data_IF_808950328644
#
_entry.id   IF_808950328644
#
_cell.length_a   1.000
_cell.length_b   1.000
_cell.length_c   1.000
_cell.angle_alpha   90.00
_cell.angle_beta   90.00
_cell.angle_gamma   90.00
#
_symmetry.space_group_name_H-M   'P 1'
#
loop_
_entity.id
_entity.type
_entity.pdbx_description
1 polymer ?
#
# COMPACT_ATOMS: atom_id res chain seq x y z
N UNK A 1 18.91 20.67 2.07
CA UNK A 1 19.13 21.47 0.62
C UNK A 1 20.15 22.31 0.60
N UNK A 2 19.55 23.20 1.04
CA UNK A 2 19.88 24.75 1.18
C UNK A 2 20.77 25.38 2.41
N UNK A 3 21.78 25.90 1.97
CA UNK A 3 21.60 26.67 4.10
C UNK A 3 21.20 28.23 4.14
N UNK A 4 21.04 28.77 5.16
CA UNK A 4 20.55 30.19 5.61
C UNK A 4 21.81 30.68 4.58
N UNK A 5 22.95 30.85 4.93
CA UNK A 5 23.94 31.59 3.95
C UNK A 5 23.66 31.26 2.25
N UNK A 6 23.52 30.64 1.67
CA UNK A 6 23.26 30.39 0.46
C UNK A 6 22.18 31.14 0.33
N UNK A 7 21.08 31.18 0.97
CA UNK A 7 19.70 31.92 0.63
C UNK A 7 20.15 33.31 0.76
N UNK A 8 20.94 34.19 1.90
CA UNK A 8 20.66 35.73 1.67
C UNK A 8 21.54 35.86 0.67
N UNK A 9 22.26 34.59 -0.39
CA UNK A 9 22.85 36.04 -1.44
C UNK A 9 22.30 35.09 -2.45
N UNK A 10 21.00 34.68 -3.02
CA UNK A 10 19.69 34.70 -3.65
C UNK A 10 19.42 35.94 -4.49
N UNK A 11 19.92 36.09 -5.54
CA UNK A 11 19.44 37.09 -6.40
C UNK A 11 17.56 37.00 -6.74
N UNK A 12 17.06 37.74 -7.00
CA UNK A 12 15.47 37.54 -7.67
C UNK A 12 15.40 36.34 -8.21
N UNK A 13 15.98 36.07 -9.04
CA UNK A 13 16.25 35.10 -10.32
C UNK A 13 16.18 33.86 -9.57
N UNK A 14 17.41 33.94 -8.30
CA UNK A 14 17.91 33.03 -7.80
C UNK A 14 16.76 32.47 -6.66
N UNK A 15 15.77 33.42 -6.27
CA UNK A 15 15.06 33.11 -5.26
C UNK A 15 13.31 32.43 -6.12
N UNK A 16 13.10 32.60 -6.84
CA UNK A 16 12.57 32.22 -7.93
C UNK A 16 12.38 30.81 -8.37
N UNK A 17 13.47 30.75 -8.56
CA UNK A 17 14.16 28.63 -8.72
C UNK A 17 14.09 28.24 -7.32
N UNK A 18 14.43 28.63 -6.32
CA UNK A 18 14.54 28.37 -5.33
C UNK A 18 13.05 28.00 -4.10
N UNK A 19 12.36 28.73 -4.39
CA UNK A 19 10.82 28.86 -4.33
C UNK A 19 10.11 28.15 -4.92
N UNK A 20 9.90 27.69 -6.22
CA UNK A 20 9.54 26.87 -7.17
C UNK A 20 10.10 25.40 -6.72
N UNK A 21 11.65 25.52 -6.59
CA UNK A 21 11.83 23.81 -6.29
C UNK A 21 11.04 23.57 -5.04
N UNK A 22 11.07 24.13 -4.01
CA UNK A 22 10.49 23.92 -2.63
C UNK A 22 8.96 23.89 -2.45
N UNK A 23 8.41 24.65 -3.49
CA UNK A 23 6.79 24.46 -3.80
C UNK A 23 6.47 22.95 -4.66
N UNK A 24 7.50 22.64 -5.45
CA UNK A 24 7.22 21.76 -6.35
C UNK A 24 8.18 20.23 -6.23
N UNK A 25 8.37 19.61 -5.14
CA UNK A 25 10.18 19.06 -4.43
C UNK A 25 9.46 17.82 -5.67
N UNK A 26 8.84 17.23 -5.82
CA UNK A 26 8.62 15.65 -6.35
C UNK A 26 8.33 16.13 -8.27
N UNK A 27 8.39 17.50 -8.78
CA UNK A 27 8.16 17.39 -9.76
C UNK A 27 9.34 17.91 -10.29
N UNK A 28 10.58 18.61 -9.97
CA UNK A 28 11.68 19.09 -9.92
C UNK A 28 12.57 17.77 -9.98
N UNK A 29 12.38 16.56 -8.81
CA UNK A 29 13.07 15.96 -9.22
C UNK A 29 13.42 15.18 -10.96
N UNK A 30 12.34 14.59 -11.23
CA UNK A 30 12.07 14.68 -12.60
C UNK A 30 12.14 15.58 -13.98
N UNK A 31 12.11 16.97 -13.68
CA UNK A 31 12.39 17.33 -14.81
C UNK A 31 14.16 17.80 -15.60
N UNK A 32 13.43 18.12 -16.88
CA UNK A 32 14.56 18.45 -17.66
C UNK A 32 15.07 19.95 -16.95
N UNK A 33 16.17 20.26 -17.46
CA UNK A 33 16.56 21.65 -17.28
C UNK A 33 16.15 22.88 -17.89
N UNK A 34 15.19 22.71 -19.27
CA UNK A 34 14.46 23.50 -19.70
C UNK A 34 12.92 23.60 -19.44
N UNK A 35 12.48 22.52 -18.61
CA UNK A 35 10.96 22.41 -18.24
C UNK A 35 10.94 23.38 -16.74
N UNK A 36 12.45 23.58 -15.99
CA UNK A 36 12.32 23.96 -14.91
C UNK A 36 12.64 25.50 -15.07
N UNK A 37 13.67 25.83 -15.62
CA UNK A 37 13.77 27.42 -16.51
C UNK A 37 12.51 27.96 -17.72
N UNK A 38 11.55 26.80 -18.25
CA UNK A 38 10.21 26.93 -18.48
C UNK A 38 8.93 27.46 -17.38
N UNK A 39 9.11 26.77 -16.44
CA UNK A 39 8.08 26.98 -15.09
C UNK A 39 8.53 28.23 -14.51
N UNK A 40 10.05 28.67 -14.50
CA UNK A 40 9.86 29.89 -13.36
C UNK A 40 10.13 31.07 -14.44
N UNK A 41 9.98 30.91 -15.95
CA UNK A 41 10.10 32.27 -16.62
C UNK A 41 11.37 32.34 -16.72
N UNK A 42 12.65 31.77 -17.02
CA UNK A 42 14.03 31.67 -16.91
C UNK A 42 14.94 31.28 -18.24
N UNK A 43 16.13 31.55 -18.53
CA UNK A 43 16.78 30.59 -19.10
C UNK A 43 17.76 29.54 -18.14
N UNK A 44 18.23 28.43 -19.41
CA UNK A 44 18.71 27.13 -19.01
C UNK A 44 19.97 27.46 -18.30
N UNK A 45 20.85 28.53 -19.03
CA UNK A 45 22.08 29.13 -17.95
C UNK A 45 21.64 29.78 -16.53
N UNK A 46 20.52 30.53 -16.61
CA UNK A 46 20.17 31.03 -15.31
C UNK A 46 19.83 30.01 -14.03
N UNK A 47 19.18 28.99 -14.48
CA UNK A 47 19.68 27.56 -13.88
C UNK A 47 20.44 26.79 -13.66
N UNK A 48 21.11 26.88 -14.58
CA UNK A 48 22.75 26.10 -14.02
C UNK A 48 24.14 26.92 -13.08
N UNK A 49 23.46 28.24 -13.22
CA UNK A 49 24.25 29.35 -11.92
C UNK A 49 23.24 29.04 -11.06
N UNK A 50 22.00 29.12 -10.59
CA UNK A 50 21.62 28.74 -9.34
C UNK A 50 22.49 27.05 -9.07
N UNK A 51 22.59 26.03 -9.72
CA UNK A 51 22.78 24.93 -9.37
C UNK A 51 24.05 24.94 -8.56
N UNK A 52 25.60 25.81 -9.83
CA UNK A 52 26.72 26.18 -8.99
C UNK A 52 26.27 27.13 -7.60
N UNK A 53 25.61 28.06 -7.55
CA UNK A 53 25.67 28.75 -6.55
C UNK A 53 25.48 28.00 -5.11
N UNK A 54 24.48 26.75 -5.16
CA UNK A 54 24.08 26.10 -4.32
C UNK A 54 24.85 24.54 -4.50
N UNK A 55 26.57 24.35 -4.47
CA UNK A 55 26.88 23.70 -4.59
C UNK A 55 27.57 22.66 -5.36
N UNK A 56 26.38 22.45 -6.70
CA UNK A 56 26.50 21.45 -7.61
C UNK A 56 27.13 21.62 -8.93
N UNK A 57 27.92 21.30 -9.62
CA UNK A 57 28.52 21.29 -10.20
C UNK A 57 27.82 21.35 -12.05
N UNK A 58 26.23 21.32 -11.71
CA UNK A 58 25.87 21.09 -13.12
C UNK A 58 24.06 20.76 -12.28
N UNK A 59 23.17 20.34 -13.28
CA UNK A 59 21.48 20.25 -13.12
C UNK A 59 21.07 18.80 -12.76
N UNK A 60 22.26 18.25 -13.57
CA UNK A 60 22.20 16.43 -13.30
C UNK A 60 22.69 16.06 -11.34
N UNK A 61 23.77 17.12 -11.02
CA UNK A 61 23.79 16.58 -9.93
C UNK A 61 23.06 17.28 -8.90
N UNK A 62 22.40 18.56 -8.92
CA UNK A 62 21.24 18.87 -8.37
C UNK A 62 20.73 17.85 -7.81
N UNK A 63 19.80 17.35 -9.14
CA UNK A 63 18.91 16.68 -9.27
C UNK A 63 18.71 15.46 -8.22
N UNK A 64 20.18 15.02 -8.72
CA UNK A 64 20.54 13.59 -7.46
C UNK A 64 20.69 13.92 -6.44
N UNK A 65 21.26 15.11 -5.88
CA UNK A 65 21.12 15.62 -4.04
C UNK A 65 19.87 15.83 -3.88
N UNK A 66 18.68 16.23 -4.70
CA UNK A 66 17.85 17.05 -4.10
C UNK A 66 16.82 15.80 -4.33
N UNK A 67 16.79 14.46 -5.27
CA UNK A 67 16.24 13.15 -5.07
C UNK A 67 16.75 12.64 -3.12
N UNK A 68 18.48 12.13 -3.12
CA UNK A 68 18.76 11.98 -1.98
C UNK A 68 18.13 13.11 -0.57
N UNK A 69 18.00 14.42 -0.70
CA UNK A 69 17.10 15.33 0.08
C UNK A 69 15.91 14.56 0.60
N UNK A 70 15.19 14.49 -0.19
CA UNK A 70 13.62 14.46 -0.85
C UNK A 70 13.23 12.78 0.22
N UNK A 71 14.27 11.90 -0.08
CA UNK A 71 14.58 10.75 0.41
C UNK A 71 14.48 10.64 1.60
N UNK A 72 15.76 11.60 2.46
CA UNK A 72 15.66 11.45 3.33
C UNK A 72 14.73 12.63 4.12
N UNK A 73 14.27 13.73 3.85
CA UNK A 73 13.36 14.29 4.43
C UNK A 73 11.81 13.32 4.63
N UNK A 74 11.69 12.31 3.48
CA UNK A 74 10.23 11.19 3.67
C UNK A 74 10.66 10.40 4.86
N UNK A 75 11.92 10.20 4.92
CA UNK A 75 12.85 9.36 6.40
C UNK A 75 12.67 9.58 7.50
N UNK A 76 11.74 10.99 8.29
CA UNK A 76 11.90 11.10 9.71
C UNK A 76 10.32 11.51 9.89
N UNK A 77 9.27 11.27 9.20
CA UNK A 77 7.86 11.58 10.35
C UNK A 77 7.70 10.01 10.97
N UNK A 78 8.43 9.71 11.91
CA UNK A 78 7.48 8.61 12.56
C UNK A 78 6.98 9.21 13.80
N UNK A 79 5.77 9.20 12.99
CA UNK A 79 4.41 9.46 14.09
C UNK A 79 3.57 8.49 15.18
N UNK A 80 3.40 9.29 15.75
CA UNK A 80 2.07 8.29 17.22
C UNK A 80 1.90 7.60 16.63
N UNK A 81 1.97 6.24 17.04
CA UNK A 81 0.10 4.78 16.71
C UNK A 81 -0.79 5.37 16.52
N UNK A 82 -1.30 6.30 17.66
CA UNK A 82 -2.30 7.50 17.88
C UNK A 82 -2.80 7.87 16.83
N UNK A 83 -1.91 8.64 16.23
CA UNK A 83 -2.22 9.55 14.98
C UNK A 83 -2.41 8.59 13.97
N UNK A 84 -1.77 8.20 13.52
CA UNK A 84 -1.64 6.69 12.72
C UNK A 84 -2.52 6.21 12.39
N UNK A 85 -3.23 5.93 13.35
CA UNK A 85 -4.78 5.12 13.97
C UNK A 85 -6.11 5.94 13.30
N UNK A 86 -5.79 7.49 13.82
CA UNK A 86 -6.89 8.36 13.90
C UNK A 86 -7.13 8.62 12.37
N UNK A 87 -5.49 8.76 11.60
CA UNK A 87 -5.44 9.39 9.74
C UNK A 87 -5.98 8.24 9.41
N UNK A 88 -5.95 6.86 9.50
CA UNK A 88 -6.85 5.87 9.10
C UNK A 88 -8.22 5.89 9.15
N UNK A 89 -8.79 6.02 10.43
CA UNK A 89 -10.12 5.68 10.17
C UNK A 89 -10.73 7.54 9.88
N UNK A 90 -10.10 8.32 9.50
CA UNK A 90 -10.83 9.99 9.14
C UNK A 90 -10.88 9.46 7.77
N UNK A 91 -10.25 8.83 7.29
CA UNK A 91 -10.26 8.47 5.58
C UNK A 91 -11.05 6.82 5.21
N UNK A 92 -11.24 6.14 6.07
CA UNK A 92 -12.05 5.31 5.72
C UNK A 92 -13.39 4.87 6.76
N UNK A 93 -13.61 5.64 7.19
CA UNK A 93 -14.85 5.65 8.03
C UNK A 93 -16.53 6.43 7.74
N UNK A 94 -16.20 5.70 6.06
CA UNK A 94 -17.60 6.50 4.70
C UNK A 94 -17.83 5.50 4.50
N UNK A 95 -19.29 5.54 3.95
CA UNK A 95 -20.34 4.34 3.73
C UNK A 95 -20.12 4.01 2.71
N UNK A 96 -19.43 4.75 1.83
CA UNK A 96 -18.63 4.19 0.66
C UNK A 96 -17.40 3.02 1.11
N UNK A 97 -16.66 3.64 2.04
CA UNK A 97 -15.69 2.40 2.38
C UNK A 97 -16.13 1.36 2.95
N UNK A 98 -17.17 1.26 4.07
CA UNK A 98 -18.16 0.54 4.83
C UNK A 98 -19.00 -0.52 3.46
N UNK A 99 -19.08 0.24 2.75
CA UNK A 99 -20.06 -0.78 1.35
C UNK A 99 -18.54 -1.69 0.89
N UNK A 100 -17.59 -1.36 0.80
CA UNK A 100 -16.04 -1.73 -0.06
C UNK A 100 -16.11 -3.42 1.23
N UNK A 101 -16.05 -2.89 1.94
CA UNK A 101 -15.49 -4.11 2.83
C UNK A 101 -16.67 -4.91 3.14
N UNK A 102 -18.21 -4.85 3.08
CA UNK A 102 -19.41 -5.65 3.12
C UNK A 102 -19.27 -6.50 1.73
N UNK A 103 -18.98 -5.60 0.74
CA UNK A 103 -18.65 -6.53 -0.74
C UNK A 103 -17.63 -7.72 -0.77
N UNK A 104 -16.79 -7.13 -0.16
CA UNK A 104 -15.86 -8.06 0.10
C UNK A 104 -15.72 -9.04 0.40
N UNK A 105 -16.54 -8.88 1.65
CA UNK A 105 -16.82 -9.83 2.95
C UNK A 105 -17.72 -10.98 2.20
N UNK A 106 -18.89 -10.33 1.02
CA UNK A 106 -19.77 -11.41 0.62
C UNK A 106 -18.99 -11.97 -0.44
N UNK A 107 -18.40 -11.58 -1.07
CA UNK A 107 -17.32 -12.62 -1.92
C UNK A 107 -16.77 -13.63 -1.13
N UNK A 108 -16.13 -12.95 -0.08
CA UNK A 108 -15.12 -14.37 0.71
C UNK A 108 -16.42 -15.23 1.30
N UNK A 109 -17.51 -14.81 1.96
CA UNK A 109 -18.45 -15.62 2.34
C UNK A 109 -18.87 -16.70 1.08
N UNK A 110 -19.26 -16.02 -0.02
CA UNK A 110 -19.42 -17.41 -1.50
C UNK A 110 -18.22 -17.82 -2.04
N UNK A 111 -17.18 -17.81 -1.59
CA UNK A 111 -16.09 -19.03 -1.97
C UNK A 111 -16.10 -19.91 -1.30
N UNK A 112 -15.24 -21.01 -2.21
CA UNK A 112 -15.66 -22.54 -0.82
C UNK A 112 -14.30 -22.11 0.07
N UNK A 113 -13.37 -21.59 -0.61
CA UNK A 113 -11.73 -21.26 0.77
C UNK A 113 -11.42 -19.97 0.19
N UNK A 114 -10.50 -19.53 1.20
CA UNK A 114 -9.65 -18.16 0.74
C UNK A 114 -8.35 -19.05 1.34
N UNK A 115 -7.45 -18.25 0.06
CA UNK A 115 -6.34 -17.76 0.15
C UNK A 115 -6.10 -16.49 0.51
N UNK A 116 -4.86 -16.88 1.79
CA UNK A 116 -3.53 -15.27 2.06
C UNK A 116 -2.65 -15.54 1.50
N UNK A 117 -2.01 -13.95 0.42
CA UNK A 117 -1.15 -14.34 0.08
C UNK A 117 -0.56 -12.75 0.50
N UNK A 118 0.66 -12.84 0.74
CA UNK A 118 1.41 -11.82 1.12
C UNK A 118 3.37 -12.00 1.15
N UNK A 119 3.88 -11.75 1.29
CA UNK A 119 5.73 -11.34 1.82
C UNK A 119 6.33 -10.61 2.79
N UNK A 120 7.35 -11.23 3.09
CA UNK A 120 7.81 -10.24 4.39
C UNK A 120 6.70 -10.15 5.51
N UNK A 121 6.81 -8.80 6.46
CA UNK A 121 5.68 -8.84 7.15
C UNK A 121 4.35 -8.71 6.36
N UNK A 122 3.91 -8.62 5.15
CA UNK A 122 2.69 -8.76 4.96
C UNK A 122 2.70 -10.74 5.07
N UNK A 123 3.11 -11.48 4.91
CA UNK A 123 2.96 -12.81 4.99
C UNK A 123 3.15 -12.91 6.37
N UNK A 124 3.26 -12.59 7.45
CA UNK A 124 3.10 -12.98 8.62
C UNK A 124 1.60 -12.42 8.86
N UNK A 125 0.96 -10.86 8.46
CA UNK A 125 -0.14 -10.90 8.39
C UNK A 125 -1.31 -11.82 7.59
N UNK A 126 -1.19 -12.15 6.66
CA UNK A 126 -1.47 -13.04 6.13
C UNK A 126 -1.82 -14.64 6.70
N UNK A 127 -0.55 -14.64 7.16
CA UNK A 127 -0.38 -15.68 8.30
C UNK A 127 -1.35 -15.93 9.84
N UNK A 128 -1.90 -14.84 9.92
CA UNK A 128 -2.95 -14.11 11.35
C UNK A 128 -4.10 -14.14 10.32
N UNK A 129 -4.52 -13.89 9.17
CA UNK A 129 -6.01 -13.28 8.67
C UNK A 129 -5.83 -14.52 8.29
N UNK A 130 -5.33 -15.73 8.04
CA UNK A 130 -6.01 -17.54 7.64
C UNK A 130 -6.31 -17.88 8.61
N UNK A 131 -5.21 -17.58 10.00
CA UNK A 131 -5.80 -18.18 11.29
C UNK A 131 -6.81 -17.24 11.53
N UNK A 132 -7.14 -16.66 11.87
CA UNK A 132 -8.47 -15.42 11.85
C UNK A 132 -9.56 -16.19 11.31
N UNK A 133 -9.27 -16.40 10.03
CA UNK A 133 -10.92 -16.53 9.21
C UNK A 133 -11.20 -17.72 9.56
N UNK A 134 -10.31 -19.13 9.89
CA UNK A 134 -10.45 -20.44 9.68
C UNK A 134 -11.21 -20.53 11.06
N UNK A 135 -11.17 -19.48 12.31
CA UNK A 135 -11.93 -19.63 13.38
C UNK A 135 -12.61 -19.16 13.28
N UNK A 136 -13.54 -18.14 12.22
CA UNK A 136 -14.84 -18.03 11.60
C UNK A 136 -15.24 -19.23 10.92
N UNK A 137 -15.15 -20.13 10.68
CA UNK A 137 -15.70 -21.52 9.86
C UNK A 137 -15.63 -21.46 8.63
N UNK A 138 -14.39 -20.59 8.34
CA UNK A 138 -14.02 -20.42 6.43
C UNK A 138 -12.91 -21.23 6.37
N UNK A 139 -12.81 -22.17 5.94
CA UNK A 139 -11.40 -22.80 4.89
C UNK A 139 -10.66 -21.80 4.67
N UNK A 140 -9.35 -22.03 4.90
CA UNK A 140 -8.33 -21.18 4.60
C UNK A 140 -7.15 -21.22 4.74
N UNK A 141 -5.80 -21.02 3.73
CA UNK A 141 -5.09 -21.50 4.16
C UNK A 141 -4.21 -20.03 3.72
N UNK A 142 -2.42 -20.03 3.63
CA UNK A 142 -1.47 -18.78 3.38
C UNK A 142 -0.43 -19.31 2.82
N UNK A 143 -0.11 -18.52 1.79
CA UNK A 143 1.26 -18.23 1.06
C UNK A 143 1.87 -16.89 1.29
N UNK A 144 3.26 -17.66 2.38
CA UNK A 144 4.14 -16.67 2.28
C UNK A 144 5.43 -16.77 1.38
N UNK A 145 5.60 -17.98 1.06
CA UNK A 145 6.77 -18.35 0.17
C UNK A 145 5.99 -17.82 -1.34
N UNK A 146 7.07 -17.23 -1.87
CA UNK A 146 6.78 -16.94 -3.38
C UNK A 146 6.94 -18.11 -4.20
N UNK A 147 7.46 -19.35 -4.03
CA UNK A 147 7.56 -20.81 -4.74
C UNK A 147 6.72 -21.30 -4.65
N UNK A 148 5.73 -21.51 -3.41
CA UNK A 148 5.07 -22.22 -3.11
C UNK A 148 3.72 -22.90 -4.24
N UNK A 149 4.13 -24.18 -4.13
CA UNK A 149 3.59 -25.01 -5.41
C UNK A 149 2.08 -25.35 -5.51
N UNK A 150 1.15 -24.01 -6.09
CA UNK A 150 0.12 -24.20 -6.13
C UNK A 150 -0.82 -24.79 -7.60
N UNK A 151 -1.40 -25.94 -6.57
CA UNK A 151 -2.40 -27.38 -7.47
C UNK A 151 -3.62 -27.01 -7.74
N UNK A 152 -4.31 -27.54 -8.63
CA UNK A 152 -5.90 -27.22 -8.96
C UNK A 152 -7.25 -27.05 -7.91
N UNK A 153 -7.08 -27.74 -6.71
CA UNK A 153 -8.31 -27.25 -5.43
C UNK A 153 -7.76 -26.06 -5.13
N UNK A 154 -6.73 -25.86 -5.19
CA UNK A 154 -6.59 -24.27 -4.44
C UNK A 154 -7.32 -23.38 -5.93
N UNK A 155 -7.46 -23.08 -6.54
CA UNK A 155 -8.68 -22.34 -7.74
C UNK A 155 -9.25 -22.35 -7.96
N UNK A 156 -10.40 -23.50 -7.36
CA UNK A 156 -11.54 -23.90 -7.45
C UNK A 156 -12.44 -22.71 -6.50
N UNK A 157 -13.71 -22.14 -6.87
CA UNK A 157 -14.11 -20.87 -6.33
C UNK A 157 -13.25 -20.21 -5.01
N UNK A 158 -11.83 -19.90 -5.29
CA UNK A 158 -11.15 -19.58 -4.07
C UNK A 158 -11.98 -17.92 -4.12
N UNK A 159 -11.69 -17.33 -2.88
CA UNK A 159 -10.89 -15.55 -2.53
C UNK A 159 -10.12 -15.53 -2.36
N UNK A 160 -8.87 -15.04 -3.18
CA UNK A 160 -8.17 -14.86 -2.50
C UNK A 160 -7.54 -12.89 -1.81
N UNK A 161 -7.31 -13.27 -0.55
CA UNK A 161 -6.62 -11.96 0.07
C UNK A 161 -5.17 -11.81 0.18
N UNK A 162 -4.63 -10.59 -0.90
CA UNK A 162 -3.45 -10.17 -1.40
C UNK A 162 -2.75 -9.33 -0.34
N UNK A 163 -2.16 -9.24 0.36
CA UNK A 163 -1.49 -8.09 1.49
C UNK A 163 -0.17 -7.47 0.98
N UNK A 164 -0.20 -6.11 0.24
CA UNK A 164 1.10 -5.79 0.10
C UNK A 164 1.19 -4.00 0.30
N UNK A 165 1.97 -3.91 0.94
CA UNK A 165 1.98 -2.38 1.22
C UNK A 165 2.06 -1.25 -0.26
N UNK A 166 2.91 -1.72 -0.74
CA UNK A 166 3.48 -1.10 -2.08
C UNK A 166 2.55 -1.70 -3.04
N UNK A 167 1.90 -2.42 -3.16
CA UNK A 167 1.11 -3.02 -4.29
C UNK A 167 1.95 -3.82 -5.09
N UNK A 168 3.60 -3.61 -5.73
CA UNK A 168 4.11 -3.67 -6.08
C UNK A 168 5.15 -4.76 -5.72
N UNK A 169 4.76 -5.73 -4.87
CA UNK A 169 6.30 -6.69 -4.96
C UNK A 169 5.61 -7.92 -6.18
N UNK A 170 6.84 -8.05 -7.03
CA UNK A 170 6.87 -8.82 -7.91
C UNK A 170 6.21 -10.11 -7.83
N UNK A 171 6.87 -11.20 -6.96
CA UNK A 171 5.86 -12.56 -7.27
C UNK A 171 4.64 -12.56 -5.79
N UNK A 172 4.40 -11.74 -5.38
CA UNK A 172 3.10 -11.51 -5.26
C UNK A 172 2.27 -11.40 -5.69
N UNK A 173 2.44 -10.00 -6.87
CA UNK A 173 1.78 -10.37 -8.15
C UNK A 173 1.44 -11.39 -9.20
N UNK A 174 2.74 -11.81 -9.21
CA UNK A 174 3.07 -13.30 -10.30
C UNK A 174 1.67 -14.21 -9.75
N UNK A 175 1.61 -14.59 -8.20
CA UNK A 175 0.97 -15.68 -7.71
C UNK A 175 -0.76 -14.74 -7.51
N UNK A 176 -0.79 -13.57 -7.24
CA UNK A 176 -2.13 -13.29 -7.70
C UNK A 176 -3.00 -13.00 -9.23
N UNK A 177 -1.86 -12.60 -9.67
CA UNK A 177 -2.55 -13.11 -11.17
C UNK A 177 -2.46 -14.38 -12.01
N UNK A 178 -2.03 -15.55 -11.12
CA UNK A 178 -2.19 -16.85 -11.63
C UNK A 178 -3.52 -17.62 -10.75
N UNK A 179 -4.04 -16.81 -9.96
CA UNK A 179 -5.56 -16.82 -9.00
C UNK A 179 -6.33 -16.46 -9.91
N UNK A 180 -6.33 -15.06 -10.57
CA UNK A 180 -7.43 -14.70 -11.25
C UNK A 180 -7.04 -14.91 -12.68
N UNK A 181 -6.43 -15.36 -13.29
CA UNK A 181 -6.92 -16.37 -14.32
C UNK A 181 -7.36 -17.47 -14.50
N UNK A 182 -7.47 -18.17 -13.54
CA UNK A 182 -8.71 -19.11 -13.40
C UNK A 182 -9.27 -19.28 -12.28
N UNK A 183 -9.53 -18.16 -11.94
CA UNK A 183 -11.02 -17.48 -12.13
C UNK A 183 -11.61 -16.80 -10.39
N UNK A 184 -10.34 -17.09 -9.97
CA UNK A 184 -10.15 -16.31 -8.06
C UNK A 184 -10.94 -14.62 -8.10
N UNK A 185 -11.15 -14.65 -6.83
CA UNK A 185 -11.69 -13.37 -7.28
C UNK A 185 -10.86 -12.83 -6.07
N UNK A 186 -10.35 -11.49 -5.73
CA UNK A 186 -9.00 -11.34 -5.91
C UNK A 186 -9.66 -9.49 -4.72
N UNK A 187 -9.11 -9.92 -3.72
CA UNK A 187 -9.63 -8.38 -2.80
C UNK A 187 -8.03 -8.45 -2.16
N UNK A 188 -7.45 -6.81 -2.38
CA UNK A 188 -6.05 -6.65 -2.34
C UNK A 188 -6.51 -5.78 -0.77
N UNK A 189 -5.87 -5.96 -0.20
CA UNK A 189 -5.24 -4.74 1.21
C UNK A 189 -4.05 -4.28 1.03
N UNK A 190 -3.94 -2.62 0.55
CA UNK A 190 -2.76 -1.89 -0.04
C UNK A 190 -2.75 -0.63 0.98
N UNK A 191 -1.39 -0.26 0.80
CA UNK A 191 -1.53 1.47 1.52
C UNK A 191 -1.81 2.56 0.55
N UNK A 192 -1.62 2.15 -0.89
CA UNK A 192 -2.23 3.16 -2.03
C UNK A 192 -3.01 2.74 -2.75
N UNK A 193 -4.01 3.68 -3.57
CA UNK A 193 -5.27 3.04 -4.13
C UNK A 193 -4.60 3.09 -5.46
N UNK A 194 -3.40 3.66 -5.58
CA UNK A 194 -2.95 3.44 -7.50
C UNK A 194 -1.89 3.02 -7.31
N UNK A 195 -2.44 1.67 -7.66
CA UNK A 195 -1.06 0.75 -7.52
C UNK A 195 -1.37 -1.16 -8.79
N UNK A 196 -0.64 -1.47 -8.65
CA UNK A 196 -0.61 -2.31 -9.90
C UNK A 196 -1.70 -3.49 -9.12
N UNK A 197 -1.26 -4.00 -7.94
CA UNK A 197 -2.38 -4.61 -7.20
C UNK A 197 -3.84 -4.15 -6.65
N UNK A 198 -3.95 -3.26 -6.69
CA UNK A 198 -5.06 -2.71 -6.70
C UNK A 198 -5.71 -2.95 -8.36
N UNK A 199 -5.11 -2.58 -9.07
CA UNK A 199 -5.97 -2.66 -10.49
C UNK A 199 -6.24 -3.93 -11.11
N UNK A 200 -5.68 -4.87 -10.39
CA UNK A 200 -5.63 -6.14 -11.34
C UNK A 200 -6.99 -6.58 -9.74
N UNK A 201 -7.75 -6.16 -9.16
CA UNK A 201 -8.10 -6.85 -7.43
C UNK A 201 -9.97 -6.45 -8.12
N UNK A 202 -10.57 -7.11 -7.75
CA UNK A 202 -12.07 -6.96 -7.92
C UNK A 202 -12.49 -6.08 -6.77
N UNK A 203 -11.56 -6.41 -5.58
CA UNK A 203 -12.08 -5.55 -4.37
C UNK A 203 -10.77 -4.95 -3.88
N UNK A 204 -10.49 -3.42 -3.94
CA UNK A 204 -9.15 -3.36 -2.96
C UNK A 204 -9.44 -2.05 -1.76
N UNK A 205 -9.17 -2.52 -0.41
CA UNK A 205 -9.44 -1.96 0.56
C UNK A 205 -8.00 -1.22 0.73
N UNK A 206 -8.24 -0.13 0.51
CA UNK A 206 -6.49 0.97 0.63
C UNK A 206 -6.89 1.64 2.24
N UNK A 207 -5.69 1.23 2.84
CA UNK A 207 -5.50 2.01 4.27
C UNK A 207 -4.94 3.19 5.12
N UNK A 208 -4.10 3.81 3.91
CA UNK A 208 -3.85 5.04 3.95
C UNK A 208 -2.77 5.41 4.80
N UNK A 209 -2.52 4.67 5.55
CA UNK A 209 -1.33 5.20 6.33
C UNK A 209 0.24 5.28 5.72
N UNK A 210 0.19 7.11 6.21
CA UNK A 210 1.62 7.53 6.37
C UNK A 210 2.95 6.63 6.50
N UNK A 211 3.44 6.50 5.38
CA UNK A 211 4.56 5.69 5.14
C UNK A 211 6.03 6.16 6.30
N UNK A 212 6.29 5.00 6.98
CA UNK A 212 7.02 4.98 7.95
C UNK A 212 8.44 4.45 7.88
N UNK A 213 9.75 4.74 7.70
CA UNK A 213 11.20 3.95 7.86
C UNK A 213 11.74 4.59 7.99
N UNK A 214 12.81 3.13 8.61
CA UNK A 214 14.26 3.37 9.60
C UNK A 214 14.93 2.99 8.74
N UNK A 215 15.90 3.83 7.85
CA UNK A 215 16.83 3.44 6.69
C UNK A 215 16.29 2.55 5.79
N UNK A 216 16.27 1.36 5.56
CA UNK A 216 15.87 0.72 4.06
C UNK A 216 14.46 -0.12 4.79
N UNK A 217 14.27 0.11 6.31
CA UNK A 217 13.21 -0.60 6.88
C UNK A 217 11.81 -0.07 6.65
N UNK A 218 10.60 -0.79 6.22
CA UNK A 218 9.65 -0.02 6.36
C UNK A 218 9.04 -0.38 7.99
N UNK A 219 8.35 0.25 8.90
CA UNK A 219 8.08 0.57 9.82
C UNK A 219 7.06 0.60 10.35
N UNK A 220 6.30 1.23 8.69
CA UNK A 220 4.38 1.95 8.62
C UNK A 220 3.91 0.97 9.48
N UNK A 221 2.84 1.31 10.77
CA UNK A 221 2.27 0.62 11.18
C UNK A 221 1.10 -0.18 10.61
N UNK A 222 0.84 -1.61 10.98
CA UNK A 222 0.20 -2.47 10.29
C UNK A 222 -0.97 -2.56 11.16
N UNK A 223 -1.47 -1.73 11.81
CA UNK A 223 -3.01 -1.69 12.76
C UNK A 223 -4.53 -1.75 12.10
N UNK A 224 -3.99 -1.23 11.17
CA UNK A 224 -5.67 -1.01 9.85
C UNK A 224 -5.09 -2.30 8.99
N UNK A 225 -4.14 -3.02 8.93
CA UNK A 225 -4.31 -4.21 7.90
C UNK A 225 -4.75 -5.73 9.20
N UNK A 226 -4.69 -5.58 10.50
CA UNK A 226 -5.18 -5.99 11.16
C UNK A 226 -6.55 -6.00 11.42
N UNK A 227 -6.81 -4.23 11.30
CA UNK A 227 -8.51 -4.20 11.51
C UNK A 227 -9.04 -4.60 10.10
N UNK A 228 -9.02 -4.34 9.24
CA UNK A 228 -9.36 -4.96 7.69
C UNK A 228 -9.46 -6.15 8.04
N UNK A 229 -8.57 -7.29 8.40
CA UNK A 229 -8.73 -8.84 8.07
C UNK A 229 -9.92 -9.04 9.45
N UNK A 230 -9.69 -8.69 10.68
CA UNK A 230 -10.96 -8.73 11.70
C UNK A 230 -12.22 -8.20 11.28
N UNK A 231 -12.01 -7.14 10.38
CA UNK A 231 -13.61 -6.61 10.26
C UNK A 231 -14.65 -7.91 8.90
N UNK A 232 -13.25 -8.35 7.72
CA UNK A 232 -13.86 -8.64 6.67
C UNK A 232 -14.10 -10.28 7.12
N UNK A 233 -13.30 -10.42 8.75
CA UNK A 233 -13.89 -11.82 8.92
C UNK A 233 -15.23 -11.97 9.68
N UNK A 234 -15.32 -10.75 10.33
CA UNK A 234 -16.86 -10.66 11.12
C UNK A 234 -17.57 -10.81 9.64
N UNK A 235 -17.57 -9.31 9.46
CA UNK A 235 -18.43 -9.32 8.03
C UNK A 235 -19.31 -10.62 7.30
N UNK A 236 -17.88 -11.27 6.97
CA UNK A 236 -18.42 -12.88 6.23
C UNK A 236 -18.87 -13.14 7.22
N UNK A 237 -18.61 -13.89 8.68
CA UNK A 237 -19.37 -14.98 9.36
C UNK A 237 -20.83 -14.66 9.31
N UNK A 238 -21.08 -13.34 9.44
CA UNK A 238 -22.88 -12.86 9.64
C UNK A 238 -23.52 -12.92 8.30
N UNK A 239 -22.58 -13.28 6.97
CA UNK A 239 -23.28 -13.96 5.89
C UNK A 239 -23.13 -15.12 5.79
N UNK A 240 -22.83 -16.14 6.87
CA UNK A 240 -22.97 -17.58 6.48
C UNK A 240 -24.00 -18.15 7.35
N UNK A 241 -23.94 -18.74 6.42
CA UNK A 241 -25.89 -19.68 6.87
C UNK A 241 -25.72 -20.13 8.17
N UNK A 242 -26.79 -20.20 9.33
CA UNK A 242 -26.46 -20.46 10.23
C UNK A 242 -26.93 -21.97 10.54
N UNK A 243 -25.52 -22.45 10.79
CA UNK A 243 -25.37 -23.87 10.75
C UNK A 243 -25.72 -24.89 11.86
N UNK A 244 -26.42 -23.77 13.01
CA UNK A 244 -26.77 -24.76 14.00
C UNK A 244 -28.57 -25.31 14.10
N UNK A 245 -28.70 -25.68 13.19
CA UNK A 245 -29.75 -26.73 13.18
C UNK A 245 -29.80 -27.95 12.75
N UNK A 246 -29.06 -28.32 12.54
CA UNK A 246 -28.71 -29.48 11.71
C UNK A 246 -27.76 -30.52 12.89
N UNK A 247 -27.92 -30.95 13.75
CA UNK A 247 -26.89 -31.52 14.41
C UNK A 247 -27.37 -32.61 15.27
N UNK A 248 -28.67 -32.63 15.94
CA UNK A 248 -29.86 -33.34 16.28
C UNK A 248 -29.84 -34.07 15.85
N UNK A 249 -29.21 -35.61 15.06
CA UNK A 249 -29.80 -36.47 14.97
C UNK A 249 -29.04 -37.67 16.57
N UNK A 250 -30.12 -37.68 17.53
CA UNK A 250 -30.25 -38.85 18.29
C UNK A 250 -29.58 -39.93 18.33
N UNK A 251 -28.18 -40.82 18.77
CA UNK A 251 -27.71 -42.08 18.45
C UNK A 251 -29.39 -42.95 18.76
N UNK A 252 -29.94 -43.56 17.70
CA UNK A 252 -30.68 -44.89 18.48
C UNK A 252 -30.13 -45.70 19.09
N UNK A 253 -30.56 -45.77 19.97
CA UNK A 253 -30.04 -47.07 20.94
C UNK A 253 -30.56 -48.61 19.85
N UNK A 254 -29.77 -49.29 19.84
CA UNK A 254 -30.14 -51.00 19.58
C UNK A 254 -28.74 -51.70 20.03
#
# INVERSE_FOLDING_TARGET
>A
MFTPEQIAQFSELDYAIYDYVVKHPHEVAYMRIRELAEAVHVSPPTVLRFCKKVGCDGFSEFKTKWKLHLRESEQTSIISSQEALREFFERTMTADYERAIREAAAAIARADHVIFVGSGSSGILAEYGSRYVSAFQKFSVYIKDPFFPIYGHYFDNCAVIALSVSGETPHTLAQVHRFKEKGGTIISITNRKHCTLASISDYNLTYYATPERIGQTDVTTQLPVVYLLERLAKEMYRMLPNRTAEGGTQPQSR
#
